data_IF_897550502420
#
_entry.id   IF_897550502420
#
_cell.length_a   1.000
_cell.length_b   1.000
_cell.length_c   1.000
_cell.angle_alpha   90.00
_cell.angle_beta   90.00
_cell.angle_gamma   90.00
#
_symmetry.space_group_name_H-M   'P 1'
#
loop_
_entity.id
_entity.type
_entity.pdbx_description
1 polymer ?
#
# COMPACT_ATOMS: atom_id res chain seq x y z
N UNK A 1 -9.47 13.31 -27.09
CA UNK A 1 -8.99 13.07 -25.26
C UNK A 1 -10.48 12.81 -24.99
N UNK A 2 -10.50 11.41 -24.99
CA UNK A 2 -11.46 10.44 -24.56
C UNK A 2 -11.52 10.74 -22.59
N UNK A 3 -12.32 11.08 -22.46
CA UNK A 3 -12.87 11.11 -20.52
C UNK A 3 -13.82 9.96 -20.66
N UNK A 4 -13.21 8.91 -19.76
CA UNK A 4 -13.98 8.11 -19.24
C UNK A 4 -14.39 8.34 -17.92
N UNK A 5 -15.40 7.80 -17.36
CA UNK A 5 -15.68 7.72 -15.73
C UNK A 5 -15.41 6.22 -15.21
N UNK A 6 -14.29 6.50 -14.19
CA UNK A 6 -14.15 5.24 -13.69
C UNK A 6 -14.52 5.15 -12.05
N UNK A 7 -14.64 4.13 -11.47
CA UNK A 7 -15.44 4.11 -10.16
C UNK A 7 -14.34 4.19 -9.26
N UNK A 8 -13.70 4.55 -7.80
CA UNK A 8 -12.86 4.41 -6.90
C UNK A 8 -12.80 2.82 -6.70
N UNK A 9 -13.38 2.53 -7.34
CA UNK A 9 -13.17 0.86 -6.24
C UNK A 9 -12.43 0.25 -7.41
N UNK A 10 -12.97 0.55 -9.18
CA UNK A 10 -12.37 -0.04 -9.80
C UNK A 10 -10.97 0.53 -10.37
N UNK A 11 -10.61 1.69 -9.74
CA UNK A 11 -9.21 2.24 -9.64
C UNK A 11 -8.25 1.45 -9.09
N UNK A 12 -8.82 1.36 -7.51
CA UNK A 12 -8.15 0.39 -6.71
C UNK A 12 -7.73 -1.15 -6.89
N UNK A 13 -8.81 -1.44 -7.33
CA UNK A 13 -8.89 -3.03 -8.05
C UNK A 13 -7.58 -2.69 -9.43
N UNK A 14 -7.63 -2.51 -10.24
CA UNK A 14 -6.65 -2.25 -11.30
C UNK A 14 -5.19 -1.79 -10.64
N UNK A 15 -5.30 -0.82 -9.51
CA UNK A 15 -3.95 -0.89 -8.95
C UNK A 15 -3.23 -2.06 -8.14
N UNK A 16 -4.16 -2.77 -7.68
CA UNK A 16 -3.93 -4.03 -6.87
C UNK A 16 -3.24 -5.25 -7.99
N UNK A 17 -4.20 -5.74 -8.92
CA UNK A 17 -4.01 -6.47 -9.53
C UNK A 17 -2.92 -5.68 -10.56
N UNK A 18 -2.42 -4.80 -10.67
CA UNK A 18 -1.28 -4.05 -11.21
C UNK A 18 0.30 -4.53 -10.37
N UNK A 19 0.07 -4.27 -9.14
CA UNK A 19 0.87 -4.35 -7.81
C UNK A 19 0.99 -5.96 -7.89
N UNK A 20 0.06 -6.63 -8.20
CA UNK A 20 0.10 -8.36 -8.02
C UNK A 20 1.03 -9.11 -9.45
N UNK A 21 0.93 -8.78 -10.38
CA UNK A 21 2.05 -8.55 -11.08
C UNK A 21 2.65 -8.23 -11.59
N UNK A 22 3.20 -6.97 -10.77
CA UNK A 22 4.54 -6.42 -10.53
C UNK A 22 5.43 -7.18 -9.79
N UNK A 23 4.68 -7.69 -8.79
CA UNK A 23 5.24 -8.65 -7.41
C UNK A 23 5.77 -9.74 -7.77
N UNK A 24 4.92 -10.75 -9.04
CA UNK A 24 5.20 -12.05 -8.87
C UNK A 24 5.53 -12.24 -10.47
N UNK A 25 5.98 -11.36 -11.42
CA UNK A 25 6.19 -11.50 -12.65
C UNK A 25 7.52 -10.98 -12.35
N UNK A 26 7.40 -9.47 -12.51
CA UNK A 26 8.51 -8.68 -12.39
C UNK A 26 9.52 -8.63 -11.00
N UNK A 27 9.20 -8.97 -10.26
CA UNK A 27 9.68 -8.38 -8.91
C UNK A 27 10.00 -7.09 -8.52
N UNK A 28 9.46 -6.32 -9.10
CA UNK A 28 9.46 -5.14 -8.76
C UNK A 28 8.90 -4.55 -7.66
N UNK A 29 9.22 -5.02 -6.48
CA UNK A 29 8.82 -4.62 -5.09
C UNK A 29 8.61 -3.10 -4.81
N UNK A 30 9.05 -2.15 -5.16
CA UNK A 30 8.76 -0.77 -4.57
C UNK A 30 7.72 -0.18 -5.56
N UNK A 31 7.73 -0.42 -6.84
CA UNK A 31 6.55 -0.14 -7.54
C UNK A 31 4.80 -0.92 -6.95
N UNK A 32 5.11 -2.40 -6.42
CA UNK A 32 4.25 -2.99 -5.82
C UNK A 32 3.66 -2.33 -4.76
N UNK A 33 4.52 -2.40 -3.91
CA UNK A 33 4.14 -1.20 -2.38
C UNK A 33 3.52 -0.32 -2.59
N UNK A 34 4.08 0.84 -4.22
CA UNK A 34 3.21 2.06 -4.21
C UNK A 34 2.08 1.61 -4.82
N UNK A 35 1.91 1.22 -5.46
CA UNK A 35 0.36 0.80 -5.84
C UNK A 35 -0.56 0.24 -5.23
N UNK A 36 0.03 -0.79 -4.37
CA UNK A 36 -0.92 -1.33 -3.01
C UNK A 36 -1.00 -0.11 -1.94
N UNK A 37 -0.19 0.67 -1.80
CA UNK A 37 -0.01 1.57 -0.53
C UNK A 37 -1.84 2.56 -0.98
N UNK A 38 -1.51 3.11 -2.96
CA UNK A 38 -2.26 3.66 -2.82
C UNK A 38 -4.03 3.22 -2.96
N UNK A 39 -4.07 2.08 -3.26
CA UNK A 39 -5.04 1.00 -3.34
C UNK A 39 -5.84 1.02 -2.13
N UNK A 40 -4.90 0.55 -1.09
CA UNK A 40 -5.70 0.68 -0.21
C UNK A 40 -6.08 1.96 0.79
N UNK A 41 -5.07 3.05 0.57
CA UNK A 41 -5.80 4.47 0.98
C UNK A 41 -7.20 4.69 0.11
N UNK A 42 -7.39 4.59 -0.84
CA UNK A 42 -8.82 4.46 -1.63
C UNK A 42 -9.99 4.10 -0.93
N UNK A 43 -9.30 2.51 -0.43
CA UNK A 43 -10.48 1.34 -0.36
C UNK A 43 -10.72 1.72 1.33
N UNK A 44 -9.96 2.23 2.04
CA UNK A 44 -10.14 2.42 3.68
C UNK A 44 -11.07 3.66 3.34
N UNK A 45 -10.89 4.52 2.49
CA UNK A 45 -11.75 5.74 2.78
C UNK A 45 -12.80 5.35 2.52
N UNK A 46 -13.25 4.22 0.89
CA UNK A 46 -14.56 3.80 0.94
C UNK A 46 -15.44 3.20 1.88
N UNK A 47 -14.54 2.05 2.75
CA UNK A 47 -15.10 1.64 3.88
C UNK A 47 -15.74 2.41 4.57
N UNK A 48 -14.97 3.56 5.56
CA UNK A 48 -15.03 4.17 6.09
C UNK A 48 -16.51 4.75 5.97
N UNK A 49 -16.48 5.11 4.97
CA UNK A 49 -18.09 5.70 3.81
C UNK A 49 -19.19 5.43 3.81
N UNK A 50 -19.06 4.05 3.53
CA UNK A 50 -19.75 2.74 3.68
C UNK A 50 -20.23 2.17 5.27
N UNK A 51 -19.28 2.38 5.90
CA UNK A 51 -19.39 1.88 7.48
C UNK A 51 -19.68 3.07 8.31
N UNK A 52 -19.93 4.55 8.22
CA UNK A 52 -20.48 5.44 8.43
C UNK A 52 -19.43 6.13 9.82
N UNK A 53 -18.36 5.52 9.54
CA UNK A 53 -17.02 6.00 10.55
C UNK A 53 -16.29 6.84 9.72
N UNK A 54 -16.66 8.11 9.71
CA UNK A 54 -15.64 8.85 8.23
C UNK A 54 -14.68 9.57 9.13
N UNK A 55 -14.62 9.57 10.88
CA UNK A 55 -13.25 9.82 11.43
C UNK A 55 -12.42 8.61 11.72
N UNK A 56 -12.32 7.45 10.93
CA UNK A 56 -11.37 6.69 10.64
C UNK A 56 -10.41 6.67 9.80
N UNK A 57 -10.81 6.90 8.79
CA UNK A 57 -10.03 7.66 7.45
C UNK A 57 -8.60 8.44 8.04
N UNK A 58 -9.40 9.16 8.53
CA UNK A 58 -8.04 10.47 9.24
C UNK A 58 -6.89 9.71 10.06
N UNK A 59 -6.87 8.37 10.26
CA UNK A 59 -6.05 7.32 10.86
C UNK A 59 -4.90 6.46 9.94
N UNK A 60 -5.71 6.24 8.69
CA UNK A 60 -4.53 5.55 8.04
C UNK A 60 -3.53 6.40 8.11
N UNK A 61 -2.43 5.40 8.56
CA UNK A 61 -0.94 5.64 8.35
C UNK A 61 -0.51 5.83 7.00
N UNK A 62 -0.37 6.98 6.26
CA UNK A 62 0.08 7.16 5.33
C UNK A 62 1.06 6.30 4.53
N UNK A 63 1.24 5.78 3.22
CA UNK A 63 2.28 5.22 2.70
C UNK A 63 3.36 6.05 2.96
N UNK A 64 3.35 7.54 3.04
CA UNK A 64 4.60 8.73 2.74
C UNK A 64 4.52 8.41 4.59
N UNK A 65 3.71 8.24 5.41
CA UNK A 65 4.13 7.90 7.52
C UNK A 65 5.17 7.23 7.01
N UNK A 66 5.11 5.64 6.02
CA UNK A 66 5.69 4.74 6.51
C UNK A 66 7.37 4.93 5.94
N UNK A 67 7.29 5.62 4.51
CA UNK A 67 8.45 5.64 3.73
C UNK A 67 9.03 7.24 4.62
N UNK A 68 8.72 7.74 5.91
CA UNK A 68 9.11 8.78 6.36
C UNK A 68 10.46 8.65 6.98
N UNK A 69 11.01 9.26 7.05
CA UNK A 69 12.78 8.81 7.86
C UNK A 69 12.73 8.92 9.31
N UNK A 70 13.32 8.50 10.18
CA UNK A 70 12.66 8.53 11.70
C UNK A 70 13.54 9.78 12.01
N UNK A 71 12.75 10.44 12.40
CA UNK A 71 13.59 12.22 12.84
C UNK A 71 13.96 11.49 14.30
N UNK A 72 15.20 11.46 14.38
CA UNK A 72 16.30 11.83 15.48
C UNK A 72 16.30 13.08 15.39
N UNK A 73 15.93 13.36 16.80
CA UNK A 73 16.62 14.31 17.52
C UNK A 73 17.46 14.85 17.74
N UNK A 74 18.75 15.03 16.80
CA UNK A 74 19.99 15.11 17.19
C UNK A 74 19.90 16.61 17.17
N UNK A 75 20.89 17.93 17.60
CA UNK A 75 20.79 18.97 17.81
C UNK A 75 21.73 19.54 16.89
N UNK A 76 21.99 20.73 15.91
CA UNK A 76 23.00 21.12 15.47
C UNK A 76 24.32 20.08 14.79
N UNK A 77 24.56 20.64 12.92
CA UNK A 77 25.68 20.18 12.58
C UNK A 77 24.82 19.35 10.85
N UNK A 78 25.90 20.17 10.00
CA UNK A 78 25.94 19.27 8.53
C UNK A 78 26.73 18.31 8.62
N UNK A 79 25.56 17.29 9.14
CA UNK A 79 26.48 15.70 9.65
C UNK A 79 25.70 15.04 8.43
N UNK A 80 26.90 14.49 7.82
CA UNK A 80 26.42 13.54 6.72
C UNK A 80 25.74 12.15 7.07
N UNK A 81 25.36 12.11 8.57
CA UNK A 81 24.45 11.06 9.05
C UNK A 81 23.20 11.84 9.05
N UNK A 82 22.85 12.80 8.99
CA UNK A 82 21.31 13.46 9.03
C UNK A 82 20.96 13.57 7.69
N UNK A 83 21.85 13.97 6.76
CA UNK A 83 21.69 13.66 5.38
C UNK A 83 21.08 12.36 4.81
N UNK A 84 21.60 11.50 5.34
CA UNK A 84 21.61 10.23 5.07
C UNK A 84 20.18 9.91 5.53
N UNK A 85 20.00 9.67 6.87
CA UNK A 85 18.36 9.39 7.61
C UNK A 85 17.90 10.42 6.87
N UNK A 86 17.67 11.68 6.16
CA UNK A 86 16.72 12.10 5.79
C UNK A 86 16.20 11.49 4.34
N UNK A 87 17.34 11.61 3.59
CA UNK A 87 17.20 10.52 1.99
C UNK A 87 17.07 9.07 1.78
N UNK A 88 17.14 7.95 3.13
CA UNK A 88 17.51 6.77 3.10
C UNK A 88 16.33 6.00 3.49
N UNK A 89 15.92 5.12 3.25
CA UNK A 89 14.94 4.35 3.73
C UNK A 89 15.89 3.01 4.06
N UNK A 90 15.77 2.49 5.77
CA UNK A 90 16.14 1.16 5.45
C UNK A 90 14.89 0.26 5.63
N UNK A 91 14.42 -0.42 4.92
CA UNK A 91 13.22 -1.57 4.97
C UNK A 91 13.78 -2.76 3.89
N UNK A 92 12.68 -4.01 4.64
CA UNK A 92 12.47 -5.15 3.95
C UNK A 92 11.86 -4.81 2.61
N UNK A 93 12.06 -4.36 1.62
CA UNK A 93 11.24 -4.25 0.87
C UNK A 93 10.02 -5.45 0.11
N UNK A 94 10.87 -6.86 0.28
CA UNK A 94 9.53 -7.97 0.23
C UNK A 94 8.55 -8.11 1.35
N UNK A 95 8.67 -8.23 2.13
CA UNK A 95 8.45 -7.96 3.88
C UNK A 95 7.34 -6.58 3.87
N UNK A 96 7.89 -5.82 3.34
CA UNK A 96 6.67 -4.48 3.17
C UNK A 96 5.63 -4.81 2.21
N UNK A 97 6.06 -4.95 0.72
CA UNK A 97 5.33 -5.39 -0.19
C UNK A 97 4.28 -6.38 -0.26
N UNK A 98 4.47 -7.58 0.49
CA UNK A 98 3.47 -8.49 1.04
C UNK A 98 2.69 -8.04 2.04
N UNK A 99 3.44 -7.02 3.31
CA UNK A 99 2.51 -6.32 4.10
C UNK A 99 1.64 -5.50 3.54
N UNK A 100 1.81 -4.66 2.63
CA UNK A 100 0.54 -3.71 2.07
C UNK A 100 -0.59 -4.38 1.17
N UNK A 101 -0.13 -5.32 0.19
CA UNK A 101 -0.23 -6.14 -0.56
C UNK A 101 -1.60 -6.95 0.49
N UNK A 102 -1.39 -7.24 1.07
CA UNK A 102 -2.32 -8.14 1.74
C UNK A 102 -3.00 -7.35 2.56
N UNK A 103 -2.81 -5.80 2.94
CA UNK A 103 -4.15 -5.13 3.84
C UNK A 103 -4.83 -4.53 2.93
N UNK A 104 -4.36 -3.98 1.36
CA UNK A 104 -4.90 -3.71 0.21
C UNK A 104 -6.44 -4.77 -0.50
N UNK A 105 -5.48 -6.16 -0.47
CA UNK A 105 -6.71 -6.80 -0.56
C UNK A 105 -8.02 -7.24 0.64
N UNK A 106 -7.35 -6.95 1.44
CA UNK A 106 -8.16 -7.37 3.27
C UNK A 106 -9.46 -6.43 2.76
N UNK A 107 -9.05 -4.78 2.32
CA UNK A 107 -9.68 -3.92 2.54
C UNK A 107 -11.30 -4.35 1.12
N UNK A 108 -9.95 -4.60 0.05
CA UNK A 108 -11.06 -4.77 -0.98
C UNK A 108 -12.28 -5.81 -0.84
N UNK A 109 -11.84 -6.71 -0.33
CA UNK A 109 -12.77 -7.91 0.08
C UNK A 109 -13.75 -7.58 0.91
N UNK A 110 -13.27 -6.77 2.07
CA UNK A 110 -14.36 -6.46 3.34
C UNK A 110 -15.42 -5.54 2.46
N UNK A 111 -14.88 -4.93 1.16
CA UNK A 111 -15.59 -3.48 0.73
C UNK A 111 -16.55 -4.51 -0.57
N UNK A 112 -16.15 -5.31 -1.21
CA UNK A 112 -16.91 -5.73 -2.37
C UNK A 112 -17.62 -7.33 -1.94
N UNK A 113 -16.74 -8.16 -1.44
CA UNK A 113 -16.69 -9.50 -1.24
C UNK A 113 -16.65 -10.61 -1.80
N UNK A 114 -15.62 -10.24 -3.07
CA UNK A 114 -15.31 -10.64 -4.27
C UNK A 114 -13.66 -10.41 -4.19
N UNK A 115 -13.02 -11.48 -4.27
CA UNK A 115 -11.72 -11.36 -4.55
C UNK A 115 -11.35 -11.59 -6.17
N UNK A 116 -10.37 -11.26 -6.44
CA UNK A 116 -10.08 -11.90 -7.70
C UNK A 116 -9.30 -13.02 -7.29
N UNK A 117 -8.80 -13.75 -9.02
CA UNK A 117 -7.59 -14.90 -8.82
C UNK A 117 -6.68 -14.75 -8.19
N UNK A 118 -6.14 -13.50 -8.93
CA UNK A 118 -4.92 -13.12 -8.43
C UNK A 118 -4.35 -12.67 -6.78
N UNK A 119 -5.38 -12.05 -6.47
CA UNK A 119 -5.62 -12.03 -4.91
C UNK A 119 -5.94 -12.97 -4.27
N UNK A 120 -6.47 -14.21 -4.54
CA UNK A 120 -6.52 -15.11 -3.92
C UNK A 120 -5.57 -16.25 -3.92
N UNK A 121 -4.71 -16.64 -4.89
CA UNK A 121 -3.27 -16.73 -5.41
C UNK A 121 -2.30 -16.10 -4.67
N UNK A 122 -2.07 -14.92 -4.01
CA UNK A 122 -1.27 -13.93 -3.18
C UNK A 122 -1.61 -14.35 -1.60
N UNK A 123 -2.71 -14.79 -2.00
CA UNK A 123 -3.55 -14.87 0.19
C UNK A 123 -2.71 -16.32 0.47
N UNK A 124 -2.70 -17.26 -0.71
CA UNK A 124 -2.32 -18.43 -0.53
C UNK A 124 -1.19 -18.71 -0.63
N UNK A 125 -0.38 -18.26 -1.26
CA UNK A 125 1.18 -18.25 -1.62
C UNK A 125 1.82 -17.73 -0.24
N UNK A 126 1.33 -16.09 0.30
CA UNK A 126 2.02 -15.49 1.61
C UNK A 126 1.37 -16.46 2.87
N UNK A 127 0.49 -17.46 3.01
CA UNK A 127 -0.16 -17.98 3.86
C UNK A 127 1.03 -19.26 4.18
N UNK A 128 1.80 -19.40 3.32
CA UNK A 128 2.49 -20.95 3.26
C UNK A 128 4.17 -20.60 3.84
N UNK A 129 4.21 -19.01 3.30
CA UNK A 129 6.04 -18.14 3.86
C UNK A 129 5.94 -17.47 4.96
N UNK A 130 4.87 -17.61 6.02
CA UNK A 130 4.49 -16.76 7.66
C UNK A 130 4.88 -17.56 8.34
#
# INVERSE_FOLDING_TARGET
MDIRKYSKEEIAQCQIETALELFFVKGDLFSAITLAGAAEEILVQLNAVKSGRQGLAEKVVSLFEILRPARKKTEGGDDPARFEAETVVHMDARHEAVFLLGRAIEEYVTLTGKPTTLMLKFLSEAAVRG
#
